data_IF_208637296074
#
_entry.id   IF_208637296074
#
_cell.length_a   1.000
_cell.length_b   1.000
_cell.length_c   1.000
_cell.angle_alpha   90.00
_cell.angle_beta   90.00
_cell.angle_gamma   90.00
#
_symmetry.space_group_name_H-M   'P 1'
#
loop_
_entity.id
_entity.type
_entity.pdbx_description
1 polymer ?
#
# COMPACT_ATOMS: atom_id res chain seq x y z
N UNK A 1 15.19 -18.39 -19.16
CA UNK A 1 15.97 -19.61 -18.02
C UNK A 1 17.21 -19.23 -17.27
N UNK A 2 18.27 -18.90 -17.99
CA UNK A 2 19.78 -19.01 -17.62
C UNK A 2 19.99 -17.13 -18.00
N UNK A 3 19.02 -16.44 -18.06
CA UNK A 3 19.32 -15.04 -17.62
C UNK A 3 19.62 -14.88 -16.52
N UNK A 4 20.32 -13.49 -16.21
CA UNK A 4 20.41 -12.98 -15.16
C UNK A 4 20.15 -11.56 -15.11
N UNK A 5 19.58 -10.95 -13.95
CA UNK A 5 19.51 -9.53 -13.85
C UNK A 5 20.74 -9.26 -13.37
N UNK A 6 20.75 -7.81 -13.72
CA UNK A 6 21.81 -6.98 -12.82
C UNK A 6 21.32 -5.52 -12.81
N UNK A 7 21.59 -5.04 -11.32
CA UNK A 7 21.26 -3.95 -11.39
C UNK A 7 22.30 -3.25 -10.45
N UNK A 8 23.03 -1.65 -10.99
CA UNK A 8 24.01 -1.02 -10.85
C UNK A 8 23.26 0.09 -10.88
N UNK A 9 24.09 1.11 -9.49
CA UNK A 9 23.64 2.56 -9.65
C UNK A 9 24.29 3.23 -10.47
N UNK A 10 23.45 4.61 -10.98
CA UNK A 10 23.88 5.10 -11.78
C UNK A 10 25.20 6.44 -11.51
N UNK A 11 26.53 6.03 -11.73
CA UNK A 11 27.44 7.21 -11.56
C UNK A 11 27.45 8.13 -10.95
N UNK A 12 27.17 9.03 -9.35
CA UNK A 12 27.17 10.12 -9.10
C UNK A 12 26.22 10.13 -8.77
N UNK A 13 24.92 9.22 -8.64
CA UNK A 13 23.97 9.26 -7.92
C UNK A 13 23.58 8.59 -6.48
N UNK A 14 25.04 7.87 -5.94
CA UNK A 14 24.70 6.99 -4.87
C UNK A 14 24.60 7.79 -3.49
N UNK A 15 24.97 8.74 -3.32
CA UNK A 15 23.94 9.72 -1.78
C UNK A 15 22.30 9.78 -2.01
N UNK A 16 21.99 10.35 -3.82
CA UNK A 16 20.52 10.65 -3.79
C UNK A 16 19.63 9.79 -3.84
N UNK A 17 20.34 8.02 -4.21
CA UNK A 17 19.42 7.11 -4.33
C UNK A 17 19.61 6.23 -3.15
N UNK A 18 20.29 6.72 -1.80
CA UNK A 18 20.68 5.44 -1.30
C UNK A 18 19.30 4.61 -0.91
N UNK A 19 17.87 5.45 -0.61
CA UNK A 19 16.58 4.37 -0.47
C UNK A 19 17.26 2.89 -1.40
N UNK A 20 17.60 2.88 -2.62
CA UNK A 20 17.95 1.64 -3.29
C UNK A 20 19.40 0.91 -3.08
N UNK A 21 20.01 1.70 -2.12
CA UNK A 21 21.25 0.99 -1.87
C UNK A 21 21.46 -0.31 -1.55
N UNK A 22 20.75 -0.91 -0.94
CA UNK A 22 20.78 -2.91 -1.72
C UNK A 22 20.85 -3.02 -3.09
N UNK A 23 20.74 -2.82 -3.63
CA UNK A 23 20.34 -2.97 -5.35
C UNK A 23 21.59 -1.98 -6.15
N UNK A 24 22.56 -1.82 -5.68
CA UNK A 24 23.57 -0.87 -6.21
C UNK A 24 24.38 -1.42 -7.09
N UNK A 25 24.60 -2.75 -6.52
CA UNK A 25 25.33 -3.95 -7.20
C UNK A 25 24.54 -4.94 -6.81
N UNK A 26 23.55 -5.58 -7.76
CA UNK A 26 23.18 -6.59 -7.09
C UNK A 26 22.92 -7.04 -8.81
N UNK A 27 23.62 -8.93 -8.39
CA UNK A 27 23.04 -9.84 -10.04
C UNK A 27 22.22 -11.24 -9.09
N UNK A 28 21.34 -11.66 -9.86
CA UNK A 28 20.53 -12.74 -9.51
C UNK A 28 19.68 -13.09 -10.80
N UNK A 29 19.78 -14.73 -11.01
CA UNK A 29 18.60 -14.95 -11.56
C UNK A 29 17.36 -14.77 -11.92
N UNK A 30 17.17 -14.23 -13.39
CA UNK A 30 15.96 -13.63 -13.09
C UNK A 30 14.77 -14.55 -13.45
N UNK A 31 14.70 -15.43 -13.52
CA UNK A 31 14.04 -16.63 -13.54
C UNK A 31 13.34 -17.24 -11.92
N UNK A 32 14.24 -16.44 -10.83
CA UNK A 32 13.73 -16.40 -9.53
C UNK A 32 13.92 -15.27 -8.57
N UNK A 33 13.76 -14.38 -9.26
CA UNK A 33 13.57 -13.03 -8.49
C UNK A 33 12.56 -12.45 -8.01
N UNK A 34 12.26 -12.31 -7.10
CA UNK A 34 11.26 -12.25 -5.97
C UNK A 34 10.26 -11.30 -6.77
N UNK A 35 9.20 -10.87 -6.76
CA UNK A 35 8.02 -9.88 -7.40
C UNK A 35 8.90 -8.15 -6.76
N UNK A 36 8.70 -8.03 -5.13
CA UNK A 36 9.31 -7.35 -4.42
C UNK A 36 10.33 -6.26 -5.11
N UNK A 37 10.91 -7.48 -5.40
CA UNK A 37 12.35 -6.95 -5.53
C UNK A 37 12.66 -6.80 -7.03
N UNK A 38 12.23 -7.22 -7.98
CA UNK A 38 12.10 -6.82 -9.27
C UNK A 38 11.41 -5.06 -9.32
N UNK A 39 10.34 -5.38 -8.37
CA UNK A 39 9.34 -3.97 -9.09
C UNK A 39 10.33 -2.98 -7.80
N UNK A 40 11.19 -2.78 -6.79
CA UNK A 40 11.90 -2.59 -6.46
C UNK A 40 13.27 -1.54 -7.21
N UNK A 41 13.88 -2.71 -8.43
CA UNK A 41 14.73 -2.49 -8.88
C UNK A 41 14.38 -1.71 -10.08
N UNK A 42 13.15 -2.32 -11.06
CA UNK A 42 11.97 -1.32 -11.74
C UNK A 42 11.75 -0.02 -11.31
N UNK A 43 11.24 0.44 -10.19
CA UNK A 43 11.60 1.68 -9.09
C UNK A 43 12.73 2.26 -9.35
N UNK A 44 13.77 2.25 -8.92
CA UNK A 44 14.63 2.59 -9.09
C UNK A 44 15.58 3.25 -10.22
N UNK A 45 14.67 1.96 -11.00
CA UNK A 45 15.48 2.81 -12.71
C UNK A 45 14.86 3.89 -13.23
N UNK A 46 13.47 3.85 -13.03
CA UNK A 46 12.32 4.60 -13.88
C UNK A 46 12.49 5.91 -12.82
N UNK A 47 12.69 6.26 -11.94
CA UNK A 47 13.36 7.14 -10.65
C UNK A 47 14.60 8.27 -11.26
N UNK A 48 15.58 7.26 -12.19
CA UNK A 48 16.96 7.30 -12.41
C UNK A 48 18.37 6.99 -12.08
N UNK A 49 17.87 6.04 -10.68
CA UNK A 49 19.11 5.88 -9.98
C UNK A 49 19.72 4.46 -10.05
N UNK A 50 19.40 3.51 -10.72
CA UNK A 50 19.83 2.05 -10.97
C UNK A 50 19.50 1.94 -12.09
N UNK A 51 20.49 1.11 -13.14
CA UNK A 51 20.64 0.54 -14.35
C UNK A 51 20.38 -0.58 -14.46
N UNK A 52 19.34 -1.06 -14.94
CA UNK A 52 18.88 -2.63 -15.02
C UNK A 52 19.12 -3.73 -16.46
N UNK A 53 20.07 -4.19 -16.31
CA UNK A 53 20.31 -5.41 -17.53
C UNK A 53 20.05 -6.68 -16.91
N UNK A 54 19.59 -6.81 -18.16
CA UNK A 54 19.20 -8.52 -18.03
C UNK A 54 19.65 -9.23 -19.34
N UNK A 55 20.89 -9.87 -18.93
CA UNK A 55 21.66 -10.57 -20.09
C UNK A 55 21.85 -12.33 -19.83
N UNK A 56 21.36 -12.99 -20.80
CA UNK A 56 22.16 -14.32 -20.71
C UNK A 56 23.66 -14.54 -20.81
N UNK A 57 24.49 -15.11 -20.21
CA UNK A 57 25.43 -15.51 -20.37
C UNK A 57 26.21 -15.93 -21.89
N UNK A 58 26.85 -14.63 -22.36
CA UNK A 58 27.42 -14.47 -23.63
C UNK A 58 28.04 -15.23 -24.49
N UNK A 59 29.23 -15.89 -23.37
CA UNK A 59 29.78 -17.13 -23.82
C UNK A 59 28.87 -18.25 -24.73
N UNK A 60 27.80 -18.06 -23.71
CA UNK A 60 27.11 -19.43 -24.40
C UNK A 60 25.91 -19.13 -25.02
N UNK A 61 25.59 -17.86 -25.19
CA UNK A 61 24.88 -17.13 -26.33
C UNK A 61 25.20 -17.54 -27.79
N UNK A 62 26.74 -17.10 -28.02
CA UNK A 62 27.95 -16.76 -28.97
C UNK A 62 28.05 -18.57 -29.59
N UNK A 63 28.49 -19.31 -28.60
CA UNK A 63 28.65 -20.86 -28.71
C UNK A 63 27.58 -21.51 -29.07
N UNK A 64 26.78 -21.02 -28.79
CA UNK A 64 25.23 -21.87 -29.51
C UNK A 64 24.88 -21.32 -31.05
N UNK A 65 24.92 -20.06 -31.13
CA UNK A 65 24.95 -18.95 -32.67
C UNK A 65 26.75 -19.58 -33.39
N UNK A 66 27.59 -19.70 -32.92
CA UNK A 66 28.89 -20.43 -33.69
C UNK A 66 28.68 -21.92 -34.43
N UNK A 67 28.35 -22.74 -32.94
CA UNK A 67 27.55 -24.03 -33.47
C UNK A 67 26.62 -23.85 -34.80
N UNK A 68 25.84 -22.97 -34.40
CA UNK A 68 24.40 -22.84 -35.83
C UNK A 68 24.85 -22.48 -37.29
N UNK A 69 25.75 -21.63 -36.97
CA UNK A 69 25.70 -20.78 -38.45
C UNK A 69 27.32 -20.45 -38.76
N UNK A 70 28.32 -20.38 -37.78
CA UNK A 70 29.82 -20.90 -38.23
C UNK A 70 30.19 -22.31 -38.76
N UNK A 71 30.30 -22.58 -40.24
CA UNK A 71 31.03 -23.32 -40.77
C UNK A 71 32.08 -23.21 -41.49
N UNK A 72 33.22 -24.03 -41.13
CA UNK A 72 34.38 -24.80 -41.41
C UNK A 72 35.45 -23.57 -41.08
N UNK A 73 37.10 -23.63 -41.40
CA UNK A 73 37.42 -22.30 -41.18
C UNK A 73 38.27 -21.86 -41.78
N UNK A 74 37.50 -21.11 -42.86
CA UNK A 74 38.25 -20.36 -43.76
C UNK A 74 37.70 -19.20 -43.89
N UNK A 75 38.58 -18.07 -44.76
CA UNK A 75 38.25 -16.54 -44.77
C UNK A 75 36.24 -16.50 -44.89
N UNK A 76 35.22 -16.96 -45.61
CA UNK A 76 34.33 -17.04 -45.43
C UNK A 76 34.03 -17.45 -44.20
N UNK A 77 34.17 -17.99 -43.42
CA UNK A 77 33.92 -18.65 -42.27
C UNK A 77 34.26 -17.52 -41.28
N UNK A 78 35.04 -16.63 -41.23
CA UNK A 78 35.69 -15.75 -40.39
C UNK A 78 35.17 -14.36 -40.51
N UNK A 79 33.96 -13.95 -41.90
CA UNK A 79 33.01 -13.04 -41.84
C UNK A 79 31.64 -13.26 -41.13
N UNK A 80 31.34 -14.88 -41.23
CA UNK A 80 30.12 -15.34 -40.25
C UNK A 80 30.59 -14.98 -39.20
N UNK A 81 31.49 -15.18 -38.67
CA UNK A 81 32.03 -15.27 -36.99
C UNK A 81 31.86 -13.52 -36.50
N UNK A 82 32.33 -12.50 -37.25
CA UNK A 82 32.42 -11.36 -37.44
C UNK A 82 30.38 -10.62 -37.82
N UNK A 83 29.62 -11.69 -38.28
CA UNK A 83 28.19 -10.85 -38.33
C UNK A 83 27.64 -11.62 -37.35
N UNK A 84 27.91 -12.95 -36.47
CA UNK A 84 27.27 -13.54 -35.23
C UNK A 84 27.28 -12.68 -34.70
N UNK A 85 28.73 -11.98 -34.45
CA UNK A 85 29.04 -11.00 -32.85
C UNK A 85 28.49 -9.80 -33.33
N UNK A 86 28.48 -9.30 -34.22
CA UNK A 86 27.89 -7.99 -34.11
C UNK A 86 26.04 -8.66 -34.20
N UNK A 87 25.58 -9.42 -34.68
CA UNK A 87 24.40 -9.24 -34.65
C UNK A 87 23.98 -9.77 -33.47
N UNK A 88 24.52 -10.79 -32.64
CA UNK A 88 24.13 -10.89 -31.50
C UNK A 88 24.31 -9.34 -30.23
N UNK A 89 25.20 -8.80 -30.50
CA UNK A 89 25.34 -7.72 -29.48
C UNK A 89 24.77 -6.24 -29.98
N UNK A 90 24.01 -6.56 -30.79
CA UNK A 90 23.23 -5.11 -31.68
C UNK A 90 21.88 -5.17 -31.61
N UNK A 91 21.83 -6.58 -31.89
CA UNK A 91 20.51 -7.07 -32.34
C UNK A 91 19.12 -7.83 -31.42
N UNK A 92 20.04 -8.93 -31.16
CA UNK A 92 19.25 -10.09 -30.56
C UNK A 92 19.62 -9.90 -29.24
N UNK A 93 20.43 -9.68 -28.51
CA UNK A 93 20.98 -9.42 -27.07
C UNK A 93 19.67 -8.41 -26.31
N UNK A 94 19.72 -6.79 -27.39
CA UNK A 94 18.84 -6.27 -26.84
C UNK A 94 17.06 -6.21 -27.05
N UNK A 95 17.07 -7.06 -28.23
CA UNK A 95 15.86 -7.64 -28.46
C UNK A 95 14.97 -8.70 -26.91
N UNK A 96 16.03 -10.02 -26.53
CA UNK A 96 15.66 -10.80 -25.84
C UNK A 96 15.71 -10.58 -24.66
N UNK A 97 16.39 -9.35 -24.61
CA UNK A 97 16.35 -8.97 -22.89
C UNK A 97 15.34 -7.73 -22.68
N UNK A 98 14.42 -7.01 -23.86
CA UNK A 98 13.08 -6.75 -23.77
C UNK A 98 12.39 -7.10 -23.52
N UNK A 99 12.00 -8.92 -24.38
CA UNK A 99 10.99 -9.96 -24.25
C UNK A 99 11.36 -10.28 -22.55
N UNK A 100 12.58 -11.09 -22.09
CA UNK A 100 12.69 -11.08 -20.81
C UNK A 100 12.18 -10.17 -19.97
N UNK A 101 12.25 -8.84 -19.86
CA UNK A 101 12.17 -7.58 -19.40
C UNK A 101 10.35 -7.65 -19.08
N UNK A 102 10.26 -7.67 -19.64
CA UNK A 102 8.55 -7.97 -20.02
C UNK A 102 7.92 -9.08 -19.18
N UNK A 103 8.31 -10.05 -19.58
CA UNK A 103 7.56 -11.46 -19.04
C UNK A 103 8.15 -11.40 -17.33
N UNK A 104 9.08 -10.47 -16.85
CA UNK A 104 9.23 -10.83 -15.84
C UNK A 104 8.47 -9.66 -15.36
N UNK A 105 8.46 -8.79 -15.27
CA UNK A 105 7.62 -7.63 -15.41
C UNK A 105 6.07 -8.04 -15.14
N UNK A 106 5.31 -8.91 -15.81
CA UNK A 106 4.31 -9.34 -16.35
C UNK A 106 4.15 -10.56 -14.88
N UNK A 107 4.60 -11.11 -14.63
CA UNK A 107 4.90 -12.38 -13.77
C UNK A 107 4.99 -12.02 -12.11
N UNK A 108 5.92 -10.44 -11.88
CA UNK A 108 6.45 -9.72 -11.03
C UNK A 108 4.75 -8.97 -10.29
N UNK A 109 4.06 -7.97 -12.19
CA UNK A 109 2.96 -7.77 -11.22
C UNK A 109 1.78 -8.77 -11.11
N UNK A 110 1.58 -9.81 -11.77
CA UNK A 110 0.29 -10.91 -11.16
C UNK A 110 0.34 -11.56 -9.59
N UNK A 111 1.50 -11.52 -9.39
CA UNK A 111 2.06 -11.89 -7.69
C UNK A 111 2.11 -10.73 -6.96
N UNK A 112 2.26 -9.28 -7.60
CA UNK A 112 1.66 -8.34 -6.73
C UNK A 112 0.45 -8.05 -6.11
N UNK A 113 -0.37 -8.23 -7.57
CA UNK A 113 -2.16 -8.09 -7.56
C UNK A 113 -2.31 -9.33 -6.72
N UNK A 114 -2.30 -10.34 -6.63
CA UNK A 114 -2.63 -11.12 -5.56
C UNK A 114 -2.56 -11.20 -3.94
N UNK A 115 -1.39 -10.84 -4.17
CA UNK A 115 -1.27 -9.80 -2.26
C UNK A 115 -1.99 -8.84 -2.58
N UNK A 116 -1.98 -7.86 -2.86
CA UNK A 116 -2.51 -6.80 -2.83
C UNK A 116 -4.43 -7.15 -3.33
N UNK A 117 -5.12 -7.90 -3.78
CA UNK A 117 -6.28 -8.16 -3.49
C UNK A 117 -6.55 -9.41 -2.13
N UNK A 118 -5.42 -9.97 -1.38
CA UNK A 118 -5.70 -10.75 -0.82
C UNK A 118 -5.63 -9.79 0.58
N UNK A 119 -5.02 -8.34 0.16
CA UNK A 119 -4.65 -7.67 1.86
C UNK A 119 -6.19 -7.14 1.67
N UNK A 120 -6.79 -5.99 0.42
CA UNK A 120 -7.84 -5.47 0.74
C UNK A 120 -8.84 -6.24 1.17
N UNK A 121 -9.39 -7.78 0.78
CA UNK A 121 -10.47 -8.61 1.06
C UNK A 121 -9.71 -8.65 2.45
N UNK A 122 -9.10 -8.56 3.29
CA UNK A 122 -8.64 -9.22 4.63
C UNK A 122 -9.11 -7.50 5.36
N UNK A 123 -8.48 -6.75 4.83
CA UNK A 123 -9.04 -5.01 5.45
C UNK A 123 -10.67 -4.46 4.82
N UNK A 124 -11.42 -5.15 4.14
CA UNK A 124 -12.46 -5.23 4.03
C UNK A 124 -13.62 -6.50 4.62
N UNK A 125 -13.17 -7.75 4.80
CA UNK A 125 -13.55 -8.47 5.32
C UNK A 125 -13.17 -8.63 7.31
N UNK A 126 -12.61 -7.56 7.30
CA UNK A 126 -12.29 -8.04 9.00
C UNK A 126 -13.73 -7.30 10.26
N UNK A 127 -13.26 -8.12 10.93
CA UNK A 127 -14.55 -8.30 11.82
C UNK A 127 -15.13 -7.44 12.12
N UNK A 128 -16.47 -7.26 12.20
CA UNK A 128 -17.12 -5.79 12.42
C UNK A 128 -17.55 -6.11 14.17
N UNK A 129 -17.58 -4.91 14.94
CA UNK A 129 -18.04 -4.74 15.97
C UNK A 129 -19.47 -4.56 16.25
N UNK A 130 -19.73 -4.54 15.39
CA UNK A 130 -21.37 -4.24 15.40
C UNK A 130 -21.94 -3.08 16.71
N UNK A 131 -23.34 -2.71 16.66
CA UNK A 131 -23.71 -1.42 16.92
C UNK A 131 -23.25 -1.31 18.32
N UNK A 132 -22.20 -0.02 18.30
CA UNK A 132 -22.07 0.34 19.80
C UNK A 132 -21.66 1.66 19.81
N UNK A 133 -21.58 2.02 21.03
CA UNK A 133 -21.09 4.02 20.99
C UNK A 133 -19.29 3.76 21.03
N UNK A 134 -19.19 4.43 20.08
CA UNK A 134 -17.43 4.22 20.00
C UNK A 134 -17.01 5.50 19.93
N UNK A 135 -16.10 5.62 21.26
CA UNK A 135 -14.46 6.95 20.96
C UNK A 135 -13.61 6.65 20.11
N UNK A 136 -14.14 7.67 18.71
CA UNK A 136 -12.47 7.27 17.84
C UNK A 136 -11.49 8.18 18.02
N UNK A 137 -10.52 7.76 17.34
CA UNK A 137 -9.38 9.28 18.00
C UNK A 137 -8.54 8.91 16.58
N UNK A 138 -8.15 10.32 15.64
CA UNK A 138 -7.28 10.27 15.00
C UNK A 138 -5.86 11.20 15.45
N UNK A 139 -4.82 10.00 15.65
CA UNK A 139 -3.36 10.61 16.27
C UNK A 139 -2.71 11.56 16.05
N UNK A 140 -2.38 12.56 16.36
CA UNK A 140 -1.45 13.45 15.97
C UNK A 140 -0.88 14.22 17.13
N UNK A 141 0.38 14.63 16.50
CA UNK A 141 1.29 15.36 17.63
C UNK A 141 1.04 16.99 17.51
N UNK A 142 1.33 17.29 16.58
CA UNK A 142 1.74 19.26 16.60
C UNK A 142 0.13 19.47 16.57
N UNK A 143 -1.00 18.97 15.32
CA UNK A 143 -1.90 19.35 15.40
C UNK A 143 -3.25 18.90 16.16
N UNK A 144 -2.53 17.99 17.68
CA UNK A 144 -3.81 17.09 18.60
C UNK A 144 -4.41 15.90 17.81
N UNK A 145 -4.31 15.18 18.68
CA UNK A 145 -5.27 13.80 18.37
C UNK A 145 -7.15 14.53 18.35
N UNK A 146 -7.66 14.22 16.99
CA UNK A 146 -8.96 14.26 17.27
C UNK A 146 -9.38 13.25 17.79
N UNK A 147 -10.65 13.59 17.93
CA UNK A 147 -11.49 12.88 19.23
C UNK A 147 -13.47 13.01 18.78
N UNK A 148 -13.70 12.13 18.43
CA UNK A 148 -15.34 12.09 18.19
C UNK A 148 -15.62 10.61 19.08
N UNK A 149 -17.08 11.02 19.65
CA UNK A 149 -18.02 10.45 19.47
C UNK A 149 -19.07 9.84 19.21
N UNK A 150 -19.25 8.58 18.36
CA UNK A 150 -20.57 7.95 17.72
C UNK A 150 -21.36 7.59 18.35
N UNK A 151 -22.52 7.11 18.18
CA UNK A 151 -23.74 6.43 18.46
C UNK A 151 -23.56 5.13 18.76
N UNK A 152 -24.08 4.15 18.40
CA UNK A 152 -24.13 2.40 18.55
C UNK A 152 -24.28 2.33 16.49
N UNK A 153 -25.07 3.98 16.08
CA UNK A 153 -25.44 3.54 14.64
C UNK A 153 -24.11 4.41 13.95
N UNK A 154 -23.33 4.48 14.79
CA UNK A 154 -22.25 5.63 13.80
C UNK A 154 -22.42 7.29 13.24
N UNK A 155 -23.54 7.53 13.96
CA UNK A 155 -24.19 8.98 13.89
C UNK A 155 -23.14 9.96 15.11
N UNK A 156 -22.46 10.73 14.64
CA UNK A 156 -21.70 11.61 14.89
C UNK A 156 -22.05 12.39 16.65
N UNK A 157 -21.89 12.44 17.52
CA UNK A 157 -22.52 12.89 18.77
C UNK A 157 -22.28 14.08 19.40
N UNK A 158 -20.50 14.26 19.32
CA UNK A 158 -19.69 15.08 19.60
C UNK A 158 -17.94 14.85 18.93
N UNK A 159 -17.39 16.12 18.98
CA UNK A 159 -16.20 15.94 18.80
C UNK A 159 -14.99 16.96 19.75
N UNK A 160 -13.61 16.44 19.91
CA UNK A 160 -13.52 17.55 20.88
C UNK A 160 -11.64 17.04 19.98
N UNK A 161 -10.54 17.99 20.26
CA UNK A 161 -8.97 17.84 20.05
C UNK A 161 -8.33 18.00 21.29
N UNK A 162 -7.53 17.01 21.47
CA UNK A 162 -6.71 16.53 22.73
C UNK A 162 -5.09 16.69 22.28
N UNK A 163 -4.42 16.98 23.20
CA UNK A 163 -2.93 17.50 23.04
C UNK A 163 -2.31 15.92 23.81
N UNK A 164 -1.54 15.45 23.68
CA UNK A 164 -0.57 13.96 24.18
C UNK A 164 0.52 14.48 24.79
N UNK A 165 0.88 14.17 25.24
CA UNK A 165 2.52 14.14 25.76
C UNK A 165 3.47 15.78 26.01
N UNK A 166 2.49 17.15 25.16
CA UNK A 166 2.95 18.39 25.15
C UNK A 166 3.83 19.05 26.61
N UNK A 167 2.68 18.84 27.90
CA UNK A 167 2.72 19.25 29.01
C UNK A 167 2.50 18.33 29.86
N UNK A 168 2.41 17.92 31.54
CA UNK A 168 2.10 17.69 32.51
C UNK A 168 0.54 18.02 32.42
N UNK A 169 0.40 19.23 32.78
CA UNK A 169 -0.98 20.40 32.39
C UNK A 169 -1.84 19.58 31.29
N UNK A 170 -1.60 19.92 29.97
CA UNK A 170 -2.19 19.23 28.53
C UNK A 170 -2.95 17.90 28.67
N UNK A 171 -1.97 16.83 29.17
CA UNK A 171 -2.04 15.51 29.42
C UNK A 171 -3.27 15.16 30.36
N UNK A 172 -2.93 15.91 31.64
CA UNK A 172 -4.25 15.50 32.53
C UNK A 172 -5.30 16.57 32.08
N UNK A 173 -5.10 17.62 31.34
CA UNK A 173 -6.87 17.99 30.49
C UNK A 173 -7.63 17.10 29.39
N UNK A 174 -6.26 16.53 28.79
CA UNK A 174 -6.77 15.31 27.77
C UNK A 174 -7.35 14.17 28.37
N UNK A 175 -6.83 13.77 29.41
CA UNK A 175 -7.39 13.08 30.82
C UNK A 175 -8.91 12.82 31.08
N UNK A 176 -9.29 14.08 31.50
CA UNK A 176 -10.01 14.57 31.90
C UNK A 176 -11.05 14.63 30.71
N UNK A 177 -11.12 14.86 29.85
CA UNK A 177 -12.05 15.59 28.60
C UNK A 177 -12.48 13.81 28.03
N UNK A 178 -11.08 13.01 27.78
CA UNK A 178 -11.63 11.47 27.40
C UNK A 178 -12.56 10.99 28.04
N UNK A 179 -12.27 10.86 29.50
CA UNK A 179 -12.87 10.31 30.56
C UNK A 179 -14.37 10.96 31.01
N UNK A 180 -14.86 12.45 31.16
CA UNK A 180 -15.93 12.58 30.40
C UNK A 180 -16.50 12.93 29.27
N UNK A 181 -16.26 12.48 28.51
CA UNK A 181 -16.70 12.38 26.95
C UNK A 181 -17.18 10.24 27.29
N UNK A 182 -16.17 9.75 27.98
CA UNK A 182 -16.46 8.30 27.73
C UNK A 182 -18.10 8.03 28.49
N UNK A 183 -18.07 8.77 29.57
CA UNK A 183 -19.09 8.74 31.03
C UNK A 183 -20.47 9.55 30.14
N UNK A 184 -20.51 10.32 29.84
CA UNK A 184 -21.88 11.57 29.34
C UNK A 184 -22.08 10.63 27.62
N UNK A 185 -21.72 9.89 26.69
CA UNK A 185 -21.71 9.47 25.69
C UNK A 185 -21.76 7.59 25.70
N UNK A 186 -21.89 7.18 26.98
CA UNK A 186 -21.95 5.93 27.32
C UNK A 186 -20.91 5.11 26.36
N UNK A 187 -19.53 5.44 26.10
CA UNK A 187 -18.17 4.54 25.30
C UNK A 187 -18.14 3.64 25.82
N UNK A 188 -18.75 2.40 24.54
CA UNK A 188 -18.43 0.92 24.88
C UNK A 188 -16.95 0.65 24.06
N UNK A 189 -16.46 0.83 23.54
CA UNK A 189 -15.32 1.08 22.50
C UNK A 189 -14.70 2.17 22.15
N UNK A 190 -13.26 1.83 22.36
CA UNK A 190 -12.67 3.06 21.62
C UNK A 190 -11.88 2.73 20.07
N UNK A 191 -11.65 3.81 19.36
CA UNK A 191 -10.66 2.73 17.82
C UNK A 191 -9.69 4.06 18.08
N UNK A 192 -8.73 3.77 17.53
CA UNK A 192 -7.42 4.28 17.17
C UNK A 192 -7.12 4.45 15.98
N UNK A 193 -6.65 5.65 15.28
CA UNK A 193 -6.37 5.76 13.71
C UNK A 193 -4.49 5.15 14.14
N UNK A 194 -4.18 3.57 13.10
CA UNK A 194 -3.12 3.50 13.12
C UNK A 194 -1.94 4.17 12.46
N UNK A 195 -1.93 5.41 12.47
CA UNK A 195 -1.22 6.36 11.84
C UNK A 195 0.32 7.17 12.48
N UNK A 196 0.48 8.24 12.34
CA UNK A 196 1.16 9.06 13.09
C UNK A 196 1.22 8.83 14.61
N UNK A 197 1.55 8.74 15.61
CA UNK A 197 1.82 9.06 17.01
C UNK A 197 0.57 8.17 17.83
N UNK A 198 0.26 6.97 16.59
CA UNK A 198 -0.68 5.86 16.90
C UNK A 198 -0.33 5.62 18.31
N UNK A 199 0.66 5.40 18.51
CA UNK A 199 1.48 4.08 19.53
C UNK A 199 1.29 4.88 21.23
N UNK A 200 1.62 6.31 21.12
CA UNK A 200 1.92 7.22 21.79
C UNK A 200 0.29 7.35 22.33
N UNK A 201 -0.51 7.43 21.85
CA UNK A 201 -1.54 7.86 21.79
C UNK A 201 -2.52 6.32 22.79
N UNK A 202 -2.00 4.94 22.19
CA UNK A 202 -2.56 3.72 22.59
C UNK A 202 -2.41 3.57 24.08
N UNK A 203 -0.69 3.75 24.34
CA UNK A 203 -0.23 3.93 25.83
C UNK A 203 -0.90 5.43 26.66
N UNK A 204 -1.10 6.50 26.51
CA UNK A 204 -2.02 7.31 26.61
C UNK A 204 -3.18 6.66 27.13
N UNK A 205 -4.39 6.41 26.30
CA UNK A 205 -5.64 5.39 26.54
C UNK A 205 -5.91 4.38 27.41
N UNK A 206 -4.44 3.41 26.99
CA UNK A 206 -4.37 2.53 28.62
C UNK A 206 -3.82 2.94 29.64
N UNK A 207 -3.64 3.87 30.08
CA UNK A 207 -2.71 4.50 31.15
C UNK A 207 -4.41 5.44 31.94
N UNK A 208 -5.28 5.32 30.98
CA UNK A 208 -6.28 5.94 31.67
C UNK A 208 -7.21 5.09 32.75
N UNK A 209 -7.60 5.11 33.55
CA UNK A 209 -9.10 4.69 34.28
C UNK A 209 -10.04 4.62 33.34
N UNK A 210 -10.27 3.49 32.05
CA UNK A 210 -11.46 3.33 31.69
C UNK A 210 -12.01 2.16 32.14
N UNK A 211 -13.43 1.71 31.95
CA UNK A 211 -13.90 0.59 32.48
C UNK A 211 -12.81 -0.53 32.43
N UNK A 212 -12.18 -1.52 32.92
CA UNK A 212 -11.70 -2.94 32.56
C UNK A 212 -12.40 -3.69 31.29
N UNK A 213 -13.48 -3.92 30.49
CA UNK A 213 -14.02 -4.61 30.07
C UNK A 213 -13.82 -3.26 28.26
N UNK A 214 -13.42 -2.18 28.14
CA UNK A 214 -13.85 -1.76 27.25
C UNK A 214 -12.78 -1.83 26.21
N UNK A 215 -13.31 -2.46 25.21
CA UNK A 215 -11.81 -2.51 24.15
C UNK A 215 -11.35 -1.22 24.07
N UNK A 216 -10.18 -1.42 23.73
CA UNK A 216 -9.25 -0.25 22.60
C UNK A 216 -8.41 -1.17 21.48
N UNK A 217 -9.19 -0.65 20.19
CA UNK A 217 -8.65 -1.77 18.75
C UNK A 217 -7.79 -0.21 18.53
N UNK A 218 -6.90 -0.74 17.80
CA UNK A 218 -6.48 -0.35 16.53
C UNK A 218 -6.92 0.10 15.04
N UNK A 219 -6.91 0.78 14.61
CA UNK A 219 -8.01 0.69 13.21
C UNK A 219 -7.02 1.32 11.68
N UNK A 220 -6.87 0.88 11.12
CA UNK A 220 -6.31 0.92 9.55
C UNK A 220 -7.14 2.50 9.05
N UNK A 221 -6.32 3.58 9.22
CA UNK A 221 -6.77 5.00 9.00
C UNK A 221 -6.54 4.69 7.17
N UNK A 222 -6.06 4.20 6.52
CA UNK A 222 -5.76 4.43 5.06
C UNK A 222 -6.62 5.08 4.20
N UNK A 223 -6.46 5.61 3.94
CA UNK A 223 -7.78 6.51 2.91
C UNK A 223 -8.81 7.23 3.58
N UNK A 224 -8.38 7.30 5.19
CA UNK A 224 -9.12 8.58 6.00
C UNK A 224 -9.26 9.42 5.17
N UNK A 225 -8.20 10.45 5.05
CA UNK A 225 -7.65 11.54 4.25
C UNK A 225 -8.37 11.67 2.76
N UNK A 226 -8.70 10.61 2.31
CA UNK A 226 -8.88 10.37 0.83
C UNK A 226 -10.66 10.57 0.75
N UNK A 227 -11.12 9.66 2.01
CA UNK A 227 -12.54 9.95 2.60
C UNK A 227 -12.85 11.52 3.25
N UNK A 228 -12.28 11.86 3.92
CA UNK A 228 -12.47 13.39 4.63
C UNK A 228 -12.43 14.21 3.73
N UNK A 229 -11.78 14.24 2.65
CA UNK A 229 -12.10 15.38 1.21
C UNK A 229 -12.48 14.76 0.28
N UNK A 230 -13.29 14.29 0.18
CA UNK A 230 -14.22 13.59 -0.54
C UNK A 230 -15.92 14.49 -0.32
N UNK A 231 -16.64 14.68 -1.97
CA UNK A 231 -17.59 14.74 -2.20
C UNK A 231 -18.70 14.24 -0.84
N UNK A 232 -18.71 12.61 -0.83
CA UNK A 232 -19.70 12.11 0.12
C UNK A 232 -19.54 12.83 1.53
N UNK A 233 -18.46 12.77 2.24
CA UNK A 233 -17.90 13.46 3.34
C UNK A 233 -18.25 14.18 3.91
N UNK A 234 -18.46 15.29 2.73
CA UNK A 234 -18.36 16.87 2.63
C UNK A 234 -20.81 16.86 2.93
N UNK A 235 -21.05 16.02 2.02
CA UNK A 235 -22.51 15.69 2.01
C UNK A 235 -23.17 15.30 3.61
N UNK A 236 -22.14 13.98 3.79
CA UNK A 236 -22.28 13.32 5.14
C UNK A 236 -22.43 14.63 6.41
N UNK A 237 -21.38 15.15 6.32
CA UNK A 237 -20.85 15.79 7.42
C UNK A 237 -20.47 17.79 6.82
N UNK A 238 -21.92 18.46 6.59
CA UNK A 238 -21.53 19.74 5.49
C UNK A 238 -20.87 20.72 6.81
N UNK A 239 -20.93 20.51 8.10
CA UNK A 239 -20.43 21.26 9.41
C UNK A 239 -19.28 20.79 9.90
N UNK A 240 -18.76 20.08 9.39
CA UNK A 240 -17.54 19.36 10.18
C UNK A 240 -16.46 19.65 9.41
N UNK A 241 -15.26 19.56 10.05
CA UNK A 241 -13.41 20.25 9.33
C UNK A 241 -13.40 18.87 8.89
N UNK A 242 -12.57 18.86 7.99
CA UNK A 242 -11.58 17.59 7.30
C UNK A 242 -11.20 16.42 8.16
N UNK A 243 -10.71 17.25 9.43
CA UNK A 243 -10.12 16.17 10.58
C UNK A 243 -11.76 15.47 11.33
N UNK A 244 -12.20 16.10 11.74
CA UNK A 244 -13.19 15.57 12.04
C UNK A 244 -13.72 14.31 11.48
N UNK A 245 -14.40 14.18 10.01
CA UNK A 245 -14.54 13.82 9.27
C UNK A 245 -13.80 12.43 8.68
N UNK A 246 -12.41 12.58 9.23
CA UNK A 246 -11.26 11.44 9.14
C UNK A 246 -11.52 10.76 10.19
N UNK A 247 -11.83 11.21 11.74
CA UNK A 247 -11.87 10.34 12.72
C UNK A 247 -13.26 9.75 12.83
N UNK A 248 -14.53 10.52 12.08
CA UNK A 248 -15.62 9.89 12.13
C UNK A 248 -15.15 8.46 11.47
N UNK A 249 -14.57 8.45 10.30
CA UNK A 249 -14.13 6.96 9.59
C UNK A 249 -13.39 6.21 10.50
N UNK A 250 -12.62 6.35 11.03
CA UNK A 250 -11.92 5.59 11.88
C UNK A 250 -12.73 5.19 13.06
N UNK A 251 -13.95 5.57 13.67
CA UNK A 251 -14.73 5.16 14.36
C UNK A 251 -15.84 3.77 13.55
N UNK A 252 -16.38 4.58 12.60
CA UNK A 252 -17.61 3.46 11.70
C UNK A 252 -16.31 2.28 11.19
N UNK A 253 -15.20 2.64 10.80
CA UNK A 253 -14.70 1.30 9.83
C UNK A 253 -14.45 0.16 11.73
N UNK A 254 -14.25 0.72 13.13
CA UNK A 254 -14.53 -0.57 13.44
C UNK A 254 -15.69 -1.08 13.93
N UNK A 255 -17.12 -0.09 13.77
CA UNK A 255 -18.26 -0.89 13.81
C UNK A 255 -18.87 -1.73 12.67
N UNK A 256 -18.43 -1.35 11.40
CA UNK A 256 -18.68 -2.02 10.06
C UNK A 256 -17.52 -1.80 8.88
N UNK A 257 -16.25 -2.74 9.11
CA UNK A 257 -14.86 -2.32 7.85
C UNK A 257 -15.81 -1.69 7.10
N UNK A 258 -16.28 -2.93 5.84
CA UNK A 258 -17.02 -3.23 4.69
C UNK A 258 -17.86 -1.90 4.44
N UNK A 259 -18.85 -1.35 5.33
CA UNK A 259 -19.66 -0.36 4.97
C UNK A 259 -18.68 1.24 4.90
N UNK A 260 -18.04 1.20 5.82
CA UNK A 260 -17.20 2.45 5.54
C UNK A 260 -16.03 2.69 4.45
N UNK A 261 -15.55 1.30 4.16
CA UNK A 261 -14.13 1.13 3.18
C UNK A 261 -14.88 1.53 1.76
N UNK A 262 -15.98 0.84 1.51
CA UNK A 262 -16.83 0.87 0.32
C UNK A 262 -16.72 2.46 -0.06
N UNK A 263 -16.96 3.57 0.55
CA UNK A 263 -16.97 4.88 0.27
C UNK A 263 -16.29 5.54 -0.53
N UNK A 264 -14.95 5.20 -0.30
CA UNK A 264 -13.39 5.20 -0.45
C UNK A 264 -13.09 4.74 -2.16
N UNK A 265 -12.38 4.86 -2.96
CA UNK A 265 -11.79 4.38 -4.11
C UNK A 265 -10.72 3.43 -3.36
N UNK A 266 -10.74 1.96 -4.10
CA UNK A 266 -9.95 0.90 -3.18
C UNK A 266 -8.60 0.80 -3.61
N UNK A 267 -7.79 1.46 -4.75
CA UNK A 267 -6.53 2.17 -4.61
C UNK A 267 -6.05 2.83 -3.01
N UNK A 268 -7.09 3.88 -2.55
CA UNK A 268 -6.46 4.40 -1.54
C UNK A 268 -6.96 3.80 -0.37
N UNK A 269 -7.02 2.29 -0.41
CA UNK A 269 -7.29 1.98 1.14
C UNK A 269 -5.97 1.14 1.13
N UNK A 270 -4.62 1.17 0.12
CA UNK A 270 -3.44 0.74 0.77
C UNK A 270 -3.48 -0.02 0.72
N UNK A 271 -3.20 -1.04 -0.30
CA UNK A 271 -2.84 -2.34 -0.03
C UNK A 271 -1.95 -2.72 -0.29
N UNK A 272 -0.46 -1.81 -1.00
CA UNK A 272 0.80 -2.97 0.00
C UNK A 272 2.01 -1.66 -0.59
N UNK A 273 3.04 -1.56 -1.00
CA UNK A 273 4.32 -0.95 -1.22
C UNK A 273 4.48 -0.77 -2.46
N UNK A 274 3.69 -1.41 -3.24
CA UNK A 274 4.39 -1.39 -4.51
C UNK A 274 3.15 -1.69 -5.33
N UNK A 275 2.02 -1.00 -4.80
CA UNK A 275 1.15 -0.42 -5.49
C UNK A 275 1.10 0.15 -6.82
N UNK A 276 1.98 1.29 -6.93
CA UNK A 276 2.14 2.46 -7.75
C UNK A 276 2.74 1.84 -8.79
N UNK A 277 3.55 0.66 -9.16
CA UNK A 277 4.72 -0.01 -10.05
C UNK A 277 4.16 -1.17 -10.76
N UNK A 278 3.76 -0.99 -10.18
CA UNK A 278 2.14 -2.43 -11.36
C UNK A 278 1.76 -1.81 -12.19
N UNK A 279 0.80 -2.47 -13.25
CA UNK A 279 0.19 -1.73 -14.31
C UNK A 279 -1.39 -1.76 -13.61
N UNK A 280 -1.29 -0.40 -13.78
CA UNK A 280 -2.49 0.31 -13.08
C UNK A 280 -4.06 0.36 -13.63
N UNK A 281 -4.24 -0.29 -15.01
CA UNK A 281 -5.49 -0.68 -15.29
C UNK A 281 -5.76 -2.10 -14.62
N UNK A 282 -4.76 -3.20 -14.93
CA UNK A 282 -4.82 -4.51 -14.33
C UNK A 282 -4.72 -4.08 -12.72
N UNK A 283 -4.39 -3.24 -11.98
CA UNK A 283 -5.00 -3.04 -10.56
C UNK A 283 -6.02 -2.60 -9.76
N UNK A 284 -6.32 -1.83 -10.72
CA UNK A 284 -7.95 -0.92 -10.60
C UNK A 284 -8.95 -2.49 -11.02
N UNK A 285 -8.64 -3.00 -12.29
CA UNK A 285 -9.78 -3.74 -12.44
C UNK A 285 -9.89 -5.04 -11.33
N UNK A 286 -8.69 -5.23 -10.78
CA UNK A 286 -8.51 -6.61 -9.34
C UNK A 286 -9.38 -6.08 -8.34
N UNK A 287 -8.86 -4.51 -7.92
CA UNK A 287 -9.28 -4.21 -6.71
C UNK A 287 -11.14 -3.96 -6.66
N UNK A 288 -11.71 -3.63 -8.19
CA UNK A 288 -12.70 -3.10 -8.33
C UNK A 288 -13.61 -4.35 -7.93
N UNK A 289 -12.96 -5.64 -8.82
CA UNK A 289 -13.48 -7.03 -8.23
C UNK A 289 -13.39 -7.52 -7.01
N UNK A 290 -13.01 -7.35 -6.61
CA UNK A 290 -12.31 -7.89 -4.94
C UNK A 290 -13.19 -7.09 -4.15
N UNK A 291 -13.89 -5.82 -4.31
CA UNK A 291 -14.76 -5.22 -3.48
C UNK A 291 -16.12 -5.37 -3.95
N UNK A 292 -16.69 -5.67 -5.33
CA UNK A 292 -17.79 -6.49 -5.70
C UNK A 292 -17.96 -8.24 -4.80
N UNK A 293 -17.16 -8.45 -4.73
CA UNK A 293 -16.72 -9.85 -4.45
C UNK A 293 -16.90 -10.26 -2.94
N UNK A 294 -16.45 -9.07 -2.36
CA UNK A 294 -16.53 -9.13 -0.70
C UNK A 294 -18.21 -8.61 -0.38
N UNK A 295 -18.43 -7.77 -1.12
CA UNK A 295 -19.88 -7.06 -1.28
C UNK A 295 -21.04 -8.44 -1.32
N UNK A 296 -20.94 -8.93 -2.20
CA UNK A 296 -21.76 -9.99 -2.64
C UNK A 296 -21.63 -10.78 -1.21
N UNK A 297 -21.04 -11.35 -1.29
CA UNK A 297 -20.19 -11.99 0.06
C UNK A 297 -20.98 -12.10 1.52
N UNK A 298 -21.12 -10.59 1.90
CA UNK A 298 -21.78 -10.63 3.37
C UNK A 298 -23.33 -10.45 3.30
N UNK A 299 -23.57 -9.75 1.89
CA UNK A 299 -24.86 -9.70 2.03
C UNK A 299 -25.64 -8.84 1.81
N UNK A 300 -26.72 -8.33 1.09
CA UNK A 300 -26.88 -6.90 0.66
C UNK A 300 -27.92 -6.22 1.62
N UNK A 301 -28.10 -5.37 2.41
CA UNK A 301 -29.01 -4.06 2.83
C UNK A 301 -29.21 -3.35 2.38
N UNK A 302 -30.27 -2.72 1.96
CA UNK A 302 -30.72 -2.09 1.35
C UNK A 302 -29.86 -0.27 1.14
N UNK A 303 -29.01 -0.05 1.86
CA UNK A 303 -28.52 1.26 2.40
C UNK A 303 -26.86 1.33 1.26
N UNK A 304 -26.52 0.41 0.77
CA UNK A 304 -25.01 0.03 0.10
C UNK A 304 -25.16 0.72 -1.31
N UNK A 305 -26.56 0.64 -1.75
CA UNK A 305 -27.05 1.72 -3.27
C UNK A 305 -26.05 2.55 -3.71
N UNK A 306 -25.89 3.88 -2.43
CA UNK A 306 -25.70 4.89 -2.60
C UNK A 306 -24.48 5.21 -3.08
N UNK A 307 -24.28 3.93 -2.54
CA UNK A 307 -22.24 4.46 -2.78
C UNK A 307 -20.96 4.01 -4.42
N UNK A 308 -21.92 2.61 -4.56
CA UNK A 308 -21.54 2.10 -5.50
C UNK A 308 -21.77 2.48 -7.13
N UNK A 309 -22.69 3.85 -7.18
CA UNK A 309 -23.05 4.30 -8.73
C UNK A 309 -22.53 5.79 -8.82
#
# INVERSE_FOLDING_TARGET
>A
REGIIQSNVVKGKESEGIKYGNYFDWKEPVARVPSHRLLAMLRGENDGFLKITIRSPQDKALSFLYRRFVKGTGAASAQVVLAVEDSYSRLLAPSIETDIRQQAKEHADDEALRVFTRNLRETLMAPPMGPRAVLAIDPGYRTGCKVVCLDPQGKLQANAIVYLGQSAARSQEANQTILDLIQRFHIEAIAIGNGTASRETEEFIRGLSVPDKMPVVMVNESGASIYSASAVAREEFPDQDITVRGAVSIGRRLLDPLAELVKIDPKSIGVGQYQHDVDQGRLKGNLDETVMSCVNEVGWVWGWVLYMV
#
